data_IF_601617796758
#
_entry.id   IF_601617796758
#
_cell.length_a   1.000
_cell.length_b   1.000
_cell.length_c   1.000
_cell.angle_alpha   90.00
_cell.angle_beta   90.00
_cell.angle_gamma   90.00
#
_symmetry.space_group_name_H-M   'P 1'
#
loop_
_entity.id
_entity.type
_entity.pdbx_description
1 polymer ?
#
# COMPACT_ATOMS: atom_id res chain seq x y z
N UNK A 1 11.27 0.71 -22.86
CA UNK A 1 11.51 1.26 -22.00
C UNK A 1 10.55 0.87 -20.77
N UNK A 2 11.27 -0.28 -19.66
CA UNK A 2 10.51 -1.14 -19.19
C UNK A 2 10.22 -0.37 -17.49
N UNK A 3 9.52 0.83 -17.60
CA UNK A 3 9.65 1.26 -16.12
C UNK A 3 9.85 0.75 -15.25
N UNK A 4 9.11 -0.54 -15.34
CA UNK A 4 8.22 -1.37 -13.92
C UNK A 4 9.62 -2.87 -13.26
N UNK A 5 10.87 -2.27 -13.84
CA UNK A 5 11.83 -3.23 -13.36
C UNK A 5 12.86 -2.74 -12.52
N UNK A 6 12.75 -1.11 -12.68
CA UNK A 6 13.15 -0.48 -10.89
C UNK A 6 12.30 -1.05 -9.66
N UNK A 7 12.71 -2.19 -9.13
CA UNK A 7 11.85 -2.05 -8.05
C UNK A 7 12.71 -1.04 -6.94
N UNK A 8 11.36 0.16 -6.39
CA UNK A 8 11.62 1.15 -5.44
C UNK A 8 11.54 0.39 -4.39
N UNK A 9 12.18 0.95 -3.43
CA UNK A 9 12.35 0.03 -2.07
C UNK A 9 10.82 0.66 -1.34
N UNK A 10 10.09 -0.85 -0.82
CA UNK A 10 9.15 -0.26 -0.03
C UNK A 10 9.96 0.32 1.57
N UNK A 11 8.76 1.69 1.93
CA UNK A 11 9.26 2.45 2.95
C UNK A 11 8.55 2.04 3.72
N UNK A 12 7.21 1.22 4.06
CA UNK A 12 6.09 0.81 5.11
C UNK A 12 5.27 -0.35 4.35
N UNK A 13 5.07 -1.75 5.40
CA UNK A 13 4.03 -2.63 4.54
C UNK A 13 3.34 -2.86 5.94
N UNK A 14 1.81 -2.84 5.92
CA UNK A 14 0.78 -3.17 6.41
C UNK A 14 0.35 -4.00 6.05
N UNK A 15 -0.28 -5.55 6.54
CA UNK A 15 -1.68 -6.63 6.42
C UNK A 15 -2.72 -6.05 6.91
N UNK A 16 -4.09 -5.81 6.17
CA UNK A 16 -4.87 -5.94 6.36
C UNK A 16 -5.31 -6.58 7.71
N UNK A 17 -5.90 -6.07 8.80
CA UNK A 17 -5.94 -7.24 9.92
C UNK A 17 -7.08 -8.05 9.59
N UNK A 18 -7.59 -9.08 10.73
CA UNK A 18 -8.78 -9.74 10.52
C UNK A 18 -9.42 -9.65 11.90
N UNK A 19 -10.87 -8.87 11.05
CA UNK A 19 -11.87 -8.63 11.67
C UNK A 19 -13.16 -9.34 11.52
N UNK A 20 -13.74 -10.06 12.11
CA UNK A 20 -15.08 -11.13 11.81
C UNK A 20 -15.90 -10.55 10.72
N UNK A 21 -16.34 -9.02 10.80
CA UNK A 21 -17.08 -8.45 9.67
C UNK A 21 -16.36 -8.23 8.22
N UNK A 22 -15.10 -9.01 8.04
CA UNK A 22 -14.34 -8.25 7.08
C UNK A 22 -14.51 -9.69 6.35
N UNK A 23 -14.78 -9.51 4.89
CA UNK A 23 -14.78 -10.72 3.75
C UNK A 23 -13.56 -11.09 3.74
N UNK A 24 -13.64 -12.36 3.53
CA UNK A 24 -12.07 -13.47 3.99
C UNK A 24 -11.04 -12.90 2.70
N UNK A 25 -11.37 -12.55 1.84
CA UNK A 25 -10.33 -11.82 0.68
C UNK A 25 -10.20 -10.86 1.19
N UNK A 26 -10.71 -9.65 1.56
CA UNK A 26 -10.09 -8.50 2.06
C UNK A 26 -8.41 -8.48 3.67
N UNK A 27 -9.13 -9.88 4.11
CA UNK A 27 -8.41 -10.49 4.98
C UNK A 27 -6.64 -11.14 4.55
N UNK A 28 -6.46 -10.97 3.03
CA UNK A 28 -5.05 -11.33 2.16
C UNK A 28 -4.76 -10.24 1.66
N UNK A 29 -5.54 -8.81 2.31
CA UNK A 29 -4.89 -8.01 1.24
C UNK A 29 -3.56 -7.35 2.39
N UNK A 30 -2.31 -6.86 1.37
CA UNK A 30 -1.14 -5.95 1.75
C UNK A 30 -1.34 -4.55 1.40
N UNK A 31 -1.21 -3.55 1.58
CA UNK A 31 -0.43 -2.53 1.28
C UNK A 31 0.68 -2.05 1.68
N UNK A 32 1.36 -1.37 0.88
CA UNK A 32 2.81 -1.16 0.90
C UNK A 32 3.07 0.04 0.52
N UNK A 33 4.15 1.33 0.89
CA UNK A 33 4.71 2.34 0.08
C UNK A 33 6.11 2.25 -0.14
N UNK A 34 6.13 3.41 -1.44
CA UNK A 34 7.19 2.81 -2.01
C UNK A 34 7.98 4.58 -2.10
N UNK A 35 9.28 4.76 -2.34
CA UNK A 35 9.77 5.73 -1.89
C UNK A 35 10.00 6.58 -3.23
N UNK A 36 9.13 5.76 -4.08
CA UNK A 36 8.77 7.01 -6.20
C UNK A 36 7.54 7.59 -5.79
N UNK A 37 6.84 7.76 -4.85
CA UNK A 37 5.89 8.14 -4.52
C UNK A 37 4.34 7.12 -4.70
N UNK A 38 4.48 6.21 -4.94
CA UNK A 38 3.85 4.71 -5.05
C UNK A 38 3.04 4.10 -3.72
N UNK A 39 1.79 3.98 -3.46
CA UNK A 39 1.65 3.08 -2.50
C UNK A 39 0.47 1.98 -3.68
N UNK A 40 1.05 0.38 -3.20
CA UNK A 40 0.09 -0.68 -4.01
C UNK A 40 -0.31 -1.18 -2.96
N UNK A 41 -1.75 -1.59 -3.02
CA UNK A 41 -2.67 -2.95 -2.38
C UNK A 41 -2.82 -3.79 -3.24
N UNK A 42 -2.14 -5.39 -2.59
CA UNK A 42 -1.80 -6.59 -3.24
C UNK A 42 -2.68 -7.34 -2.36
N UNK A 43 -3.40 -8.01 -3.37
CA UNK A 43 -3.89 -9.62 -2.69
C UNK A 43 -2.52 -10.87 -2.98
N UNK A 44 -2.24 -10.98 -1.91
CA UNK A 44 -0.70 -12.04 -1.51
C UNK A 44 -0.96 -12.90 -1.89
N UNK A 45 -2.08 -13.73 -1.75
CA UNK A 45 -1.73 -15.21 -2.40
C UNK A 45 -2.17 -15.38 -3.72
N UNK A 46 -2.85 -14.46 -4.42
CA UNK A 46 -2.80 -14.86 -5.82
C UNK A 46 -1.86 -13.90 -6.35
N UNK A 47 -0.66 -13.23 -5.93
CA UNK A 47 0.39 -11.93 -6.05
C UNK A 47 -0.27 -11.00 -7.03
N UNK A 48 -1.65 -10.90 -7.13
CA UNK A 48 -2.13 -9.54 -7.58
C UNK A 48 -2.29 -8.23 -7.32
N UNK A 49 -1.51 -7.33 -8.28
CA UNK A 49 -1.85 -5.86 -7.26
C UNK A 49 -3.18 -5.13 -7.43
N UNK A 50 -3.66 -4.99 -6.67
CA UNK A 50 -5.23 -4.82 -6.85
C UNK A 50 -5.18 -3.01 -6.89
N UNK A 51 -4.47 -2.49 -6.46
CA UNK A 51 -4.84 -1.03 -6.44
C UNK A 51 -3.28 -0.40 -6.40
N UNK A 52 -3.08 0.61 -7.53
CA UNK A 52 -1.84 1.60 -6.98
C UNK A 52 -2.69 3.14 -7.14
N UNK A 53 -1.92 3.75 -5.87
CA UNK A 53 -2.22 5.11 -5.72
C UNK A 53 -0.49 5.52 -6.12
N UNK A 54 -0.90 7.10 -7.15
CA UNK A 54 0.10 7.65 -7.03
C UNK A 54 -0.35 8.80 -6.12
N UNK A 55 1.61 9.17 -5.25
CA UNK A 55 1.31 10.28 -4.48
C UNK A 55 2.58 11.06 -5.37
N UNK A 56 2.41 11.25 -6.48
CA UNK A 56 3.52 12.20 -7.09
C UNK A 56 4.79 13.38 -6.29
N UNK A 57 4.12 13.65 -5.63
CA UNK A 57 4.53 15.16 -4.55
C UNK A 57 5.11 14.93 -3.39
N UNK A 58 5.02 13.28 -3.41
CA UNK A 58 5.77 12.72 -2.15
C UNK A 58 6.03 11.92 -1.88
N UNK A 59 7.49 11.25 -0.93
CA UNK A 59 8.07 10.56 -0.83
C UNK A 59 6.94 9.60 0.62
N UNK A 60 5.99 8.71 0.08
CA UNK A 60 5.93 8.12 0.93
C UNK A 60 6.37 7.31 2.21
N UNK A 61 5.81 7.09 3.55
CA UNK A 61 7.18 6.61 4.67
C UNK A 61 6.37 6.17 5.21
N UNK A 62 4.88 6.08 5.79
CA UNK A 62 4.74 5.49 6.82
C UNK A 62 2.74 4.78 5.93
N UNK A 63 2.14 4.35 6.64
CA UNK A 63 0.76 3.52 6.58
C UNK A 63 0.34 3.15 7.40
N UNK A 64 -1.02 3.54 7.80
CA UNK A 64 -1.83 2.84 8.31
C UNK A 64 -3.52 3.10 8.22
N UNK A 65 -3.85 1.85 8.48
CA UNK A 65 -5.64 1.29 8.56
C UNK A 65 -6.29 1.97 10.29
N UNK A 66 -7.28 2.28 9.52
CA UNK A 66 -8.15 2.95 10.77
C UNK A 66 -8.27 1.54 11.61
N UNK A 67 -9.27 1.32 12.95
CA UNK A 67 -9.37 0.49 13.36
C UNK A 67 -10.73 -0.53 12.42
N UNK A 68 -11.62 0.19 11.87
CA UNK A 68 -12.04 -0.39 10.97
C UNK A 68 -11.89 -0.60 9.54
N UNK A 69 -10.95 -0.66 9.83
CA UNK A 69 -9.94 -0.82 7.74
C UNK A 69 -11.11 -0.30 6.59
N UNK A 70 -11.61 0.48 6.62
CA UNK A 70 -12.53 1.11 6.08
C UNK A 70 -11.66 2.47 5.31
N UNK A 71 -10.79 2.76 5.76
CA UNK A 71 -9.91 4.22 5.57
C UNK A 71 -8.41 3.72 5.23
N UNK A 72 -7.54 3.95 4.67
CA UNK A 72 -5.89 4.06 4.96
C UNK A 72 -5.57 5.69 4.68
N UNK A 73 -4.20 5.74 5.74
CA UNK A 73 -3.75 6.46 6.27
C UNK A 73 -2.57 6.88 5.77
N UNK A 74 -1.76 7.51 4.95
CA UNK A 74 -0.41 7.55 4.06
C UNK A 74 0.51 9.08 4.61
N UNK A 75 1.31 8.76 5.35
CA UNK A 75 2.20 9.71 5.81
C UNK A 75 3.69 9.70 5.12
N UNK A 76 4.08 11.22 4.78
CA UNK A 76 5.56 11.45 3.67
C UNK A 76 5.40 13.01 3.91
N UNK A 77 7.39 12.93 3.15
CA UNK A 77 7.75 13.90 2.96
C UNK A 77 7.33 14.33 1.72
N UNK A 78 6.99 15.76 1.21
CA UNK A 78 7.39 16.31 0.04
C UNK A 78 8.61 16.63 -0.70
N UNK A 79 8.50 15.83 -2.02
CA UNK A 79 9.22 16.57 -2.53
C UNK A 79 9.57 17.71 -2.83
N UNK A 80 11.01 18.17 -2.63
CA UNK A 80 11.40 19.70 -2.20
C UNK A 80 12.32 19.82 -4.16
#
# INVERSE_FOLDING_TARGET
NLPYLLGYPVTCLKFYGNKDDVRVDHQKMLAATYTAGYVKVWHYPTQQCVFTFDEKERQPLALDFNCNYTRLYVAGKIFC
#
